data_IF_241561467984
#
_entry.id   IF_241561467984
#
_cell.length_a   1.000
_cell.length_b   1.000
_cell.length_c   1.000
_cell.angle_alpha   90.00
_cell.angle_beta   90.00
_cell.angle_gamma   90.00
#
_symmetry.space_group_name_H-M   'P 1'
#
loop_
_entity.id
_entity.type
_entity.pdbx_description
1 polymer ?
#
# COMPACT_ATOMS: atom_id res chain seq x y z
N UNK A 1 2.33 14.44 -21.09
CA UNK A 1 3.12 15.39 -20.21
C UNK A 1 2.54 16.28 -19.63
N UNK A 2 3.16 16.14 -17.63
CA UNK A 2 2.77 17.19 -16.82
C UNK A 2 3.09 18.67 -17.40
N UNK A 3 1.92 19.44 -17.69
CA UNK A 3 2.11 21.03 -17.66
C UNK A 3 3.00 21.54 -16.37
N UNK A 4 4.01 22.22 -16.50
CA UNK A 4 4.54 22.93 -15.53
C UNK A 4 3.79 23.68 -14.64
N UNK A 5 3.29 23.45 -13.31
CA UNK A 5 2.41 24.06 -12.97
C UNK A 5 3.68 25.23 -12.09
N UNK A 6 3.36 26.44 -13.07
CA UNK A 6 3.87 27.12 -12.26
C UNK A 6 3.35 28.11 -10.80
N UNK A 7 3.78 27.33 -10.31
CA UNK A 7 3.44 27.67 -8.91
C UNK A 7 3.92 28.87 -8.92
N UNK A 8 3.84 29.97 -8.53
CA UNK A 8 4.37 31.66 -8.68
C UNK A 8 5.19 31.22 -6.85
N UNK A 9 6.44 31.05 -7.17
CA UNK A 9 7.22 31.19 -5.63
C UNK A 9 7.24 32.63 -4.87
N UNK A 10 6.28 33.51 -5.49
CA UNK A 10 6.13 34.50 -4.22
C UNK A 10 5.19 34.05 -3.78
N UNK A 11 5.84 33.53 -2.57
CA UNK A 11 4.96 34.08 -0.57
C UNK A 11 5.30 35.57 -1.11
N UNK A 12 4.12 36.74 -1.33
CA UNK A 12 4.05 37.79 -0.84
C UNK A 12 4.95 37.80 0.54
N UNK A 13 6.04 39.01 0.58
CA UNK A 13 6.51 38.85 2.03
C UNK A 13 5.59 39.12 3.09
N UNK A 14 4.87 38.54 3.30
CA UNK A 14 3.83 38.82 4.25
C UNK A 14 4.03 39.30 5.60
N UNK A 15 3.88 40.59 5.71
CA UNK A 15 4.80 41.55 6.87
C UNK A 15 4.52 40.93 8.05
N UNK A 16 5.57 40.27 8.71
CA UNK A 16 6.19 39.54 9.54
C UNK A 16 4.77 39.82 10.16
N UNK A 17 3.85 38.79 10.66
CA UNK A 17 3.21 39.20 11.51
C UNK A 17 3.37 40.08 13.02
N UNK A 18 3.24 41.12 13.02
CA UNK A 18 3.63 42.04 13.89
C UNK A 18 2.69 41.64 15.24
N UNK A 19 3.50 41.03 16.15
CA UNK A 19 3.07 40.19 17.13
C UNK A 19 2.80 41.13 17.53
N UNK A 20 1.58 41.45 18.25
CA UNK A 20 0.86 42.13 18.84
C UNK A 20 1.26 42.12 20.17
N UNK A 21 2.83 42.74 20.65
CA UNK A 21 3.36 42.71 22.01
C UNK A 21 2.34 43.35 22.84
N UNK A 22 1.89 42.40 23.65
CA UNK A 22 0.86 42.81 24.78
C UNK A 22 2.07 43.66 25.75
N UNK A 23 1.45 44.66 26.80
CA UNK A 23 1.93 44.26 28.11
C UNK A 23 1.96 43.81 28.58
N UNK A 24 3.46 42.89 29.20
CA UNK A 24 3.01 42.09 30.30
C UNK A 24 2.77 43.07 31.65
N UNK A 25 2.36 42.09 32.44
CA UNK A 25 2.93 42.83 34.10
C UNK A 25 4.16 41.92 34.91
N UNK A 26 4.43 41.32 34.20
CA UNK A 26 5.82 40.79 34.58
C UNK A 26 6.69 40.02 33.73
N UNK A 27 8.27 40.89 34.12
CA UNK A 27 9.35 40.68 32.77
C UNK A 27 9.98 39.48 33.35
N UNK A 28 9.67 38.13 33.63
CA UNK A 28 10.07 37.09 34.06
C UNK A 28 9.33 35.93 33.09
N UNK A 29 8.73 36.56 32.07
CA UNK A 29 7.59 35.53 31.35
C UNK A 29 8.83 35.82 29.88
N UNK A 30 9.10 34.09 29.66
CA UNK A 30 9.56 34.03 27.88
C UNK A 30 8.24 35.03 27.01
N UNK A 31 8.98 35.09 25.83
CA UNK A 31 8.54 35.41 24.38
C UNK A 31 7.97 33.99 24.22
N UNK A 32 6.86 34.05 23.70
CA UNK A 32 6.41 32.72 22.93
C UNK A 32 7.02 32.89 21.39
N UNK A 33 7.80 32.38 21.01
CA UNK A 33 8.54 32.82 19.44
C UNK A 33 7.43 32.26 18.48
N UNK A 34 7.18 33.37 17.57
CA UNK A 34 6.23 33.17 16.32
C UNK A 34 6.23 31.79 15.64
N UNK A 35 5.47 30.72 15.60
CA UNK A 35 4.91 29.65 15.21
C UNK A 35 5.66 29.89 13.17
N UNK A 36 6.63 28.66 13.53
CA UNK A 36 7.25 27.92 11.89
C UNK A 36 7.29 28.77 10.88
N UNK A 37 8.46 29.38 10.64
CA UNK A 37 8.24 29.68 8.97
C UNK A 37 7.45 29.71 8.22
N UNK A 38 6.44 30.77 7.40
CA UNK A 38 4.79 30.08 6.46
C UNK A 38 6.00 29.43 5.26
N UNK A 39 6.80 29.84 4.80
CA UNK A 39 7.52 28.94 3.75
C UNK A 39 7.77 27.61 3.81
N UNK A 40 8.14 27.33 5.24
CA UNK A 40 8.34 26.10 6.22
C UNK A 40 8.04 25.43 6.04
N UNK A 41 6.69 25.48 6.45
CA UNK A 41 5.27 25.10 6.81
C UNK A 41 4.68 24.82 5.57
N UNK A 42 4.24 25.77 4.41
CA UNK A 42 4.01 25.30 3.25
C UNK A 42 4.96 24.26 2.13
N UNK A 43 6.26 24.03 2.43
CA UNK A 43 6.88 22.90 2.18
C UNK A 43 6.65 21.68 2.78
N UNK A 44 6.32 21.53 4.34
CA UNK A 44 6.18 20.47 4.99
C UNK A 44 4.64 19.89 4.37
N UNK A 45 3.37 20.55 4.39
CA UNK A 45 2.30 20.86 3.60
C UNK A 45 2.18 20.09 2.78
N UNK A 46 2.73 21.38 1.25
CA UNK A 46 2.50 20.20 0.19
C UNK A 46 3.25 19.35 -0.73
N UNK A 47 4.54 19.48 -0.06
CA UNK A 47 5.57 18.99 -0.46
C UNK A 47 5.68 17.53 0.27
N UNK A 48 6.28 17.16 1.39
CA UNK A 48 6.92 16.19 2.10
C UNK A 48 6.13 15.94 2.82
N UNK A 49 5.05 16.10 3.64
CA UNK A 49 3.82 15.25 3.91
C UNK A 49 3.36 14.05 3.10
N UNK A 50 2.63 14.95 1.47
CA UNK A 50 2.06 13.86 0.40
C UNK A 50 2.93 13.08 0.20
N UNK A 51 4.32 13.32 0.20
CA UNK A 51 4.91 12.31 -0.30
C UNK A 51 5.69 11.51 0.58
N UNK A 52 5.58 11.58 1.73
CA UNK A 52 5.83 10.33 2.96
C UNK A 52 4.85 9.79 3.37
N UNK A 53 3.41 10.30 2.99
CA UNK A 53 2.21 9.56 2.96
C UNK A 53 2.28 8.74 1.69
N UNK A 54 3.18 9.03 0.76
CA UNK A 54 2.73 8.57 -0.45
C UNK A 54 3.54 7.01 -0.02
N UNK A 55 5.16 7.64 0.04
CA UNK A 55 5.85 6.46 0.31
C UNK A 55 5.41 5.19 1.35
N UNK A 56 5.25 5.47 2.80
CA UNK A 56 4.21 4.81 3.83
C UNK A 56 3.25 4.36 3.25
N UNK A 57 2.49 4.87 2.05
CA UNK A 57 1.00 3.81 1.67
C UNK A 57 1.34 2.96 0.61
N UNK A 58 2.57 3.19 -0.11
CA UNK A 58 3.38 2.42 -0.56
C UNK A 58 3.96 0.95 -0.85
N UNK A 59 4.99 1.36 0.83
CA UNK A 59 5.46 0.39 1.01
C UNK A 59 4.29 -0.21 1.75
N UNK A 60 3.57 -0.27 2.76
CA UNK A 60 2.61 -0.74 2.95
C UNK A 60 1.58 -1.62 2.26
N UNK A 61 1.28 -1.40 1.02
CA UNK A 61 0.81 -1.67 0.06
C UNK A 61 1.91 -2.91 -0.81
N UNK A 62 3.29 -3.06 -0.97
CA UNK A 62 3.81 -4.11 -1.19
C UNK A 62 4.09 -4.87 -0.65
N UNK A 63 3.88 -4.75 0.90
CA UNK A 63 4.06 -5.65 1.87
C UNK A 63 3.15 -6.65 2.45
N UNK A 64 1.70 -6.17 2.17
CA UNK A 64 0.57 -6.83 1.55
C UNK A 64 0.64 -7.44 0.61
N UNK A 65 0.79 -6.96 -0.31
CA UNK A 65 0.95 -7.93 -1.66
C UNK A 65 1.81 -9.09 -1.93
N UNK A 66 2.80 -9.25 -1.28
CA UNK A 66 3.93 -10.05 -0.76
C UNK A 66 3.64 -11.16 -0.48
N UNK A 67 2.64 -10.67 1.14
CA UNK A 67 2.49 -11.75 1.98
C UNK A 67 0.64 -12.42 1.10
N UNK A 68 0.48 -11.64 0.00
CA UNK A 68 -0.61 -12.20 -0.20
C UNK A 68 -0.29 -13.29 -1.66
N UNK A 69 0.79 -13.05 -1.82
CA UNK A 69 1.68 -13.78 -2.91
C UNK A 69 2.11 -15.09 -2.83
N UNK A 70 2.56 -14.48 -1.17
CA UNK A 70 3.26 -15.79 -0.49
C UNK A 70 2.00 -17.06 -0.16
N UNK A 71 0.92 -16.90 -0.26
CA UNK A 71 -0.09 -18.09 -0.41
C UNK A 71 -0.70 -18.11 -1.26
N UNK A 72 -1.41 -17.50 -2.29
CA UNK A 72 -2.11 -17.04 -3.79
C UNK A 72 -0.77 -17.37 -4.65
N UNK A 73 -0.15 -17.31 -4.66
CA UNK A 73 0.55 -17.67 -6.09
C UNK A 73 0.80 -18.80 -6.77
N UNK A 74 0.65 -19.53 -6.66
CA UNK A 74 0.74 -20.91 -6.79
C UNK A 74 -0.77 -21.33 -7.73
N UNK A 75 -1.49 -20.52 -7.50
CA UNK A 75 -3.16 -20.36 -8.01
C UNK A 75 -2.95 -19.24 -8.82
N UNK A 76 -2.06 -18.34 -8.88
CA UNK A 76 -1.94 -17.69 -10.40
C UNK A 76 -1.37 -18.44 -11.91
N UNK A 77 -0.63 -18.96 -11.89
CA UNK A 77 0.17 -20.05 -12.69
C UNK A 77 -0.98 -21.17 -13.22
N UNK A 78 -2.30 -21.56 -13.06
CA UNK A 78 -2.91 -22.78 -12.70
C UNK A 78 -3.00 -23.57 -14.27
N UNK A 79 -2.54 -23.07 -15.18
CA UNK A 79 -1.98 -23.48 -16.51
C UNK A 79 -0.59 -25.02 -16.05
N UNK A 80 -0.05 -24.56 -15.52
CA UNK A 80 1.72 -25.03 -14.64
C UNK A 80 1.37 -26.17 -14.16
N UNK A 81 0.27 -25.87 -13.11
CA UNK A 81 -0.40 -27.14 -12.21
C UNK A 81 -0.41 -28.17 -12.46
N UNK A 82 -0.56 -28.44 -13.65
CA UNK A 82 -1.31 -29.39 -14.59
C UNK A 82 -0.35 -30.66 -14.85
N UNK A 83 1.23 -29.88 -14.24
CA UNK A 83 2.11 -30.74 -14.39
C UNK A 83 2.83 -31.27 -13.38
N UNK A 84 1.72 -30.16 -11.81
CA UNK A 84 2.87 -30.46 -10.63
C UNK A 84 1.70 -31.69 -9.74
N UNK A 85 2.47 -32.49 -9.03
CA UNK A 85 1.42 -34.07 -8.61
C UNK A 85 0.44 -33.01 -7.45
N UNK A 86 -0.52 -33.99 -7.38
CA UNK A 86 -1.87 -33.48 -6.44
C UNK A 86 -1.53 -33.34 -5.03
N UNK A 87 -0.79 -33.95 -4.59
CA UNK A 87 0.43 -34.03 -3.21
C UNK A 87 0.93 -32.89 -3.11
N UNK A 88 1.49 -31.98 -4.09
CA UNK A 88 1.81 -30.34 -4.02
C UNK A 88 0.84 -29.69 -3.80
N UNK A 89 -0.20 -30.07 -4.50
CA UNK A 89 -1.50 -29.08 -4.72
C UNK A 89 -1.85 -29.27 -3.43
N UNK A 90 -2.36 -30.33 -2.96
CA UNK A 90 -2.69 -30.36 -1.88
C UNK A 90 -2.24 -29.97 -0.45
N UNK A 91 -0.51 -30.09 -0.69
CA UNK A 91 0.07 -29.06 0.36
C UNK A 91 0.12 -27.38 -0.13
N UNK A 92 -0.09 -26.79 -1.04
CA UNK A 92 -0.27 -25.62 -1.34
C UNK A 92 -1.70 -25.21 -0.78
N UNK A 93 -2.85 -26.11 -0.84
CA UNK A 93 -4.29 -25.34 -0.46
C UNK A 93 -4.11 -25.54 1.16
N UNK A 94 -3.77 -26.53 1.62
CA UNK A 94 -2.98 -26.69 3.18
C UNK A 94 -2.56 -25.36 3.73
N UNK A 95 -1.13 -25.00 2.83
CA UNK A 95 -0.71 -23.87 3.52
C UNK A 95 -1.16 -22.72 3.02
N UNK A 96 -2.55 -22.54 2.36
CA UNK A 96 -3.24 -21.40 2.29
C UNK A 96 -4.49 -21.28 3.25
N UNK A 97 -5.26 -22.12 3.38
CA UNK A 97 -5.63 -22.76 4.65
C UNK A 97 -5.41 -22.24 6.04
N UNK A 98 -4.42 -21.64 6.04
CA UNK A 98 -3.90 -21.14 7.45
C UNK A 98 -4.11 -19.93 7.22
N UNK A 99 -3.67 -19.23 7.04
CA UNK A 99 -3.78 -17.50 7.01
C UNK A 99 -5.25 -17.32 6.56
N UNK A 100 -5.84 -18.41 6.15
CA UNK A 100 -7.55 -18.32 6.24
C UNK A 100 -8.63 -19.07 7.01
N UNK A 101 -7.93 -19.30 8.31
CA UNK A 101 -8.27 -19.87 9.40
C UNK A 101 -8.60 -18.70 10.60
N UNK A 102 -9.95 -18.72 11.27
CA UNK A 102 -9.92 -17.87 12.79
C UNK A 102 -10.27 -19.26 13.66
N UNK A 103 -9.42 -19.60 14.67
CA UNK A 103 -9.84 -20.16 15.40
C UNK A 103 -9.98 -22.14 14.71
N UNK A 104 -11.33 -22.86 15.37
CA UNK A 104 -11.58 -23.72 14.26
C UNK A 104 -12.51 -23.70 13.16
N UNK A 105 -12.66 -22.02 12.56
CA UNK A 105 -13.54 -22.16 11.38
C UNK A 105 -12.63 -21.44 10.31
N UNK A 106 -12.73 -22.16 9.42
CA UNK A 106 -11.70 -22.00 7.71
C UNK A 106 -12.65 -21.46 6.80
N UNK A 107 -12.30 -20.50 6.17
CA UNK A 107 -12.98 -20.02 5.12
C UNK A 107 -12.95 -21.10 3.86
N UNK A 108 -12.19 -21.96 3.33
CA UNK A 108 -11.39 -22.89 2.98
C UNK A 108 -11.11 -24.46 3.26
N UNK A 109 -11.96 -25.52 2.33
CA UNK A 109 -11.30 -26.89 2.58
C UNK A 109 -10.64 -27.00 1.52
N UNK A 110 -9.49 -27.31 2.27
CA UNK A 110 -8.00 -28.01 1.13
C UNK A 110 -8.00 -28.71 0.27
N UNK A 111 -9.11 -29.92 0.70
CA UNK A 111 -9.08 -30.78 0.28
C UNK A 111 -9.72 -30.74 -1.23
N UNK A 112 -11.23 -30.09 -0.73
CA UNK A 112 -12.42 -29.60 -2.13
C UNK A 112 -11.40 -28.78 -3.15
N UNK A 113 -10.97 -27.60 -2.34
CA UNK A 113 -9.91 -26.83 -3.23
C UNK A 113 -8.82 -27.47 -4.05
N UNK A 114 -7.96 -28.22 -3.45
CA UNK A 114 -7.35 -29.28 -4.28
C UNK A 114 -8.14 -29.71 -5.67
N UNK A 115 -8.81 -30.91 -4.87
CA UNK A 115 -10.37 -31.47 -6.23
C UNK A 115 -10.29 -30.21 -7.11
N UNK A 116 -11.37 -29.52 -6.93
CA UNK A 116 -11.32 -28.50 -7.74
C UNK A 116 -9.84 -27.98 -9.10
N UNK A 117 -9.11 -27.42 -7.88
CA UNK A 117 -7.82 -27.00 -8.88
C UNK A 117 -7.57 -28.16 -9.98
N UNK A 118 -7.73 -29.02 -9.89
CA UNK A 118 -7.38 -30.76 -10.25
C UNK A 118 -8.27 -30.82 -11.65
N UNK A 119 -9.51 -30.25 -11.48
CA UNK A 119 -10.45 -30.38 -12.53
C UNK A 119 -10.32 -28.93 -13.35
N UNK A 120 -9.90 -27.83 -12.71
CA UNK A 120 -10.07 -26.72 -13.81
C UNK A 120 -8.66 -26.69 -14.43
N UNK A 121 -7.76 -27.13 -14.03
CA UNK A 121 -6.19 -27.72 -14.60
C UNK A 121 -6.19 -28.62 -16.33
N UNK A 122 -6.89 -29.61 -15.75
CA UNK A 122 -7.53 -30.56 -16.61
C UNK A 122 -8.53 -30.02 -17.84
N UNK A 123 -9.02 -29.03 -17.63
CA UNK A 123 -10.04 -28.11 -18.36
C UNK A 123 -9.17 -27.20 -19.09
N UNK A 124 -8.26 -26.66 -18.20
CA UNK A 124 -7.05 -25.71 -19.06
C UNK A 124 -6.83 -25.54 -20.49
N UNK A 125 -6.62 -24.57 -21.21
CA UNK A 125 -6.26 -24.76 -22.21
C UNK A 125 -5.27 -23.70 -22.41
N UNK A 126 -3.97 -23.87 -23.02
CA UNK A 126 -2.36 -22.95 -23.40
C UNK A 126 -2.90 -21.44 -22.92
N UNK A 127 -3.56 -21.03 -23.47
CA UNK A 127 -4.13 -19.85 -23.86
C UNK A 127 -4.91 -18.55 -23.30
N UNK A 128 -5.59 -19.09 -21.79
CA UNK A 128 -6.32 -18.68 -20.96
C UNK A 128 -5.73 -17.49 -20.10
N UNK A 129 -4.77 -17.15 -19.92
CA UNK A 129 -3.87 -16.39 -18.87
C UNK A 129 -4.49 -15.01 -19.48
N UNK A 130 -4.98 -14.20 -18.56
CA UNK A 130 -5.70 -13.38 -18.60
C UNK A 130 -4.67 -12.10 -19.09
N UNK A 131 -3.18 -12.06 -19.09
CA UNK A 131 -1.75 -11.17 -19.32
C UNK A 131 -1.68 -10.96 -20.74
N UNK A 132 -2.23 -11.76 -21.66
CA UNK A 132 -1.76 -11.77 -23.40
C UNK A 132 -1.99 -10.23 -23.50
N UNK A 133 -3.09 -9.29 -23.04
CA UNK A 133 -3.36 -8.01 -23.74
C UNK A 133 -3.08 -6.78 -22.89
N UNK A 134 -2.10 -6.99 -22.40
CA UNK A 134 -1.19 -5.63 -21.43
C UNK A 134 0.19 -5.58 -21.97
N UNK A 135 0.05 -4.94 -23.53
CA UNK A 135 0.71 -3.94 -24.36
C UNK A 135 1.60 -2.98 -23.09
#
# INVERSE_FOLDING_TARGET
MASEIDADKNFESIPRHQVHRRKRQFDYENQDEPIIDEQEKYKIESIYHPIDTSINSLEQRFSQMQHHNSYFCFSHHIYELKYVSSSVILANCKYLKTPLTDGESSAINSLELGDEISVVCSLSEKDLSPWKYSN
#
